data_IF_306622237003
#
_entry.id   IF_306622237003
#
_cell.length_a   1.000
_cell.length_b   1.000
_cell.length_c   1.000
_cell.angle_alpha   90.00
_cell.angle_beta   90.00
_cell.angle_gamma   90.00
#
_symmetry.space_group_name_H-M   'P 1'
#
loop_
_entity.id
_entity.type
_entity.pdbx_description
1 polymer ?
#
# COMPACT_ATOMS: atom_id res chain seq x y z
N UNK A 1 -12.25 -65.44 9.62
CA UNK A 1 -13.59 -64.56 10.00
C UNK A 1 -13.77 -63.08 8.88
N UNK A 2 -14.27 -63.26 7.42
CA UNK A 2 -14.56 -61.75 6.87
C UNK A 2 -13.49 -60.81 6.60
N UNK A 3 -13.27 -60.79 5.35
CA UNK A 3 -14.11 -60.26 4.44
C UNK A 3 -13.92 -58.49 4.38
N UNK A 4 -13.63 -57.92 3.10
CA UNK A 4 -14.19 -56.90 2.74
C UNK A 4 -13.00 -56.31 1.87
N UNK A 5 -13.17 -56.59 -0.08
CA UNK A 5 -13.17 -56.11 -1.20
C UNK A 5 -13.70 -54.42 -1.30
N UNK A 6 -13.31 -53.52 -2.26
CA UNK A 6 -13.26 -52.73 -2.95
C UNK A 6 -12.93 -51.72 -2.53
N UNK A 7 -12.75 -50.25 -3.52
CA UNK A 7 -11.92 -50.08 -5.06
C UNK A 7 -12.32 -48.95 -5.14
N UNK A 8 -11.47 -48.23 -6.07
CA UNK A 8 -11.56 -46.96 -6.27
C UNK A 8 -11.30 -45.60 -5.20
N UNK A 9 -11.22 -44.67 -5.69
CA UNK A 9 -10.55 -43.52 -6.48
C UNK A 9 -9.26 -42.29 -6.22
N UNK A 10 -8.47 -41.98 -7.38
CA UNK A 10 -7.87 -40.70 -7.27
C UNK A 10 -8.34 -40.41 -8.89
N UNK A 11 -8.23 -39.49 -9.29
CA UNK A 11 -8.23 -37.58 -8.38
C UNK A 11 -9.65 -37.20 -9.30
N UNK A 12 -9.89 -35.84 -8.43
CA UNK A 12 -10.88 -34.80 -8.69
C UNK A 12 -9.80 -33.74 -8.83
N UNK A 13 -9.46 -32.88 -9.77
CA UNK A 13 -8.71 -31.92 -10.18
C UNK A 13 -9.59 -30.95 -9.84
N UNK A 14 -9.03 -29.85 -8.59
CA UNK A 14 -9.49 -28.25 -8.31
C UNK A 14 -9.23 -27.69 -9.66
N UNK A 15 -9.53 -27.34 -10.49
CA UNK A 15 -9.60 -26.37 -11.44
C UNK A 15 -9.90 -25.01 -11.08
N UNK A 16 -9.01 -23.99 -10.15
CA UNK A 16 -9.48 -22.84 -9.96
C UNK A 16 -9.54 -21.83 -11.34
N UNK A 17 -10.54 -22.02 -11.54
CA UNK A 17 -11.02 -21.16 -12.80
C UNK A 17 -10.20 -19.64 -12.41
N UNK A 18 -9.61 -18.93 -13.58
CA UNK A 18 -9.54 -17.14 -13.30
C UNK A 18 -10.83 -16.59 -13.23
N UNK A 19 -10.27 -15.56 -12.40
CA UNK A 19 -11.52 -14.25 -11.74
C UNK A 19 -12.02 -14.14 -12.83
N UNK A 20 -13.23 -14.19 -12.38
CA UNK A 20 -14.06 -13.80 -13.55
C UNK A 20 -15.14 -12.60 -13.39
N UNK A 21 -14.41 -11.79 -14.28
CA UNK A 21 -14.87 -10.38 -14.60
C UNK A 21 -16.19 -10.11 -14.28
N UNK A 22 -16.84 -10.08 -13.40
CA UNK A 22 -18.30 -9.00 -13.31
C UNK A 22 -18.84 -8.15 -14.43
N UNK A 23 -19.29 -8.79 -15.79
CA UNK A 23 -19.63 -7.71 -16.57
C UNK A 23 -21.70 -7.97 -15.93
N UNK A 24 -21.18 -6.41 -15.75
CA UNK A 24 -22.75 -5.73 -15.42
C UNK A 24 -23.27 -5.74 -17.15
N UNK A 25 -23.99 -6.49 -17.19
CA UNK A 25 -24.70 -6.46 -18.18
C UNK A 25 -26.31 -5.29 -18.10
N UNK A 26 -25.55 -4.05 -18.59
CA UNK A 26 -27.00 -3.11 -18.87
C UNK A 26 -27.74 -3.48 -20.05
N UNK A 27 -29.18 -3.18 -19.63
CA UNK A 27 -30.06 -3.53 -20.95
C UNK A 27 -30.23 -1.98 -21.85
N UNK A 28 -29.92 -2.64 -22.73
CA UNK A 28 -30.04 -1.42 -23.80
C UNK A 28 -31.63 -1.95 -24.48
N UNK A 29 -32.24 -1.05 -23.96
CA UNK A 29 -33.83 -0.82 -24.88
C UNK A 29 -33.96 0.36 -25.45
N UNK A 30 -33.37 0.73 -26.50
CA UNK A 30 -33.65 2.01 -27.35
C UNK A 30 -33.60 1.74 -28.83
N UNK A 31 -34.65 0.86 -29.31
CA UNK A 31 -34.93 1.13 -31.11
C UNK A 31 -35.31 1.92 -31.15
N UNK A 32 -34.40 3.05 -32.18
CA UNK A 32 -34.75 3.62 -33.31
C UNK A 32 -34.23 3.76 -34.16
N UNK A 33 -34.65 3.89 -35.22
CA UNK A 33 -34.38 3.56 -36.74
C UNK A 33 -34.35 5.71 -37.63
N UNK A 34 -32.83 5.24 -38.52
CA UNK A 34 -32.53 6.43 -39.44
C UNK A 34 -31.49 7.52 -39.45
N UNK A 35 -30.67 7.38 -40.28
CA UNK A 35 -29.70 7.83 -41.66
C UNK A 35 -28.49 8.30 -40.72
N UNK A 36 -27.57 8.09 -41.81
CA UNK A 36 -26.27 8.39 -42.09
C UNK A 36 -26.14 10.01 -42.24
N UNK A 37 -25.36 10.69 -41.21
CA UNK A 37 -24.02 11.57 -42.17
C UNK A 37 -22.98 11.41 -41.46
N UNK A 38 -21.50 11.12 -42.07
CA UNK A 38 -20.12 10.96 -41.66
C UNK A 38 -19.90 13.00 -41.65
N UNK A 39 -19.67 13.20 -40.60
CA UNK A 39 -18.13 14.33 -40.58
C UNK A 39 -17.36 14.36 -39.34
N UNK A 40 -16.04 14.05 -39.78
CA UNK A 40 -14.70 14.28 -39.37
C UNK A 40 -14.53 15.49 -38.70
N UNK A 41 -14.38 16.06 -37.46
CA UNK A 41 -13.20 17.56 -37.37
C UNK A 41 -12.33 16.98 -36.24
N UNK A 42 -11.10 17.47 -36.79
CA UNK A 42 -10.19 16.88 -35.72
C UNK A 42 -9.90 18.64 -35.19
N UNK A 43 -9.62 18.79 -34.40
CA UNK A 43 -8.96 20.34 -33.75
C UNK A 43 -8.24 19.93 -32.23
N UNK A 44 -7.06 19.87 -32.85
CA UNK A 44 -6.13 20.34 -31.75
C UNK A 44 -6.11 21.91 -31.19
N UNK A 45 -6.02 22.44 -30.22
CA UNK A 45 -5.24 23.98 -29.90
C UNK A 45 -4.59 23.41 -28.62
N UNK A 46 -3.31 23.61 -29.20
CA UNK A 46 -2.22 24.37 -28.12
C UNK A 46 -2.25 25.55 -27.90
N UNK A 47 -2.41 26.13 -26.62
CA UNK A 47 -1.57 27.25 -26.19
C UNK A 47 -0.50 27.22 -25.55
N UNK A 48 0.40 27.48 -26.41
CA UNK A 48 1.92 27.80 -25.40
C UNK A 48 2.06 29.23 -24.73
N UNK A 49 3.22 29.56 -24.36
CA UNK A 49 4.10 30.47 -23.83
C UNK A 49 3.74 31.42 -22.35
N UNK A 50 4.48 30.56 -21.16
CA UNK A 50 6.15 31.62 -20.36
C UNK A 50 5.77 33.23 -20.47
N UNK A 51 6.88 33.45 -19.53
CA UNK A 51 6.84 33.07 -18.05
C UNK A 51 6.93 34.84 -16.89
N UNK A 52 7.61 34.23 -16.07
CA UNK A 52 7.73 35.49 -15.42
C UNK A 52 7.65 36.30 -14.52
N UNK A 53 7.46 35.73 -13.04
CA UNK A 53 7.66 35.81 -11.83
C UNK A 53 8.99 35.99 -11.23
N UNK A 54 9.50 36.92 -10.54
CA UNK A 54 10.75 37.90 -10.10
C UNK A 54 11.12 36.91 -8.20
N UNK A 55 12.10 36.41 -8.16
CA UNK A 55 12.61 36.12 -7.18
C UNK A 55 12.98 37.79 -6.20
N UNK A 56 12.72 37.85 -5.27
CA UNK A 56 12.87 38.88 -4.41
C UNK A 56 14.04 38.30 -3.13
N UNK A 57 15.27 38.37 -3.84
CA UNK A 57 16.36 38.54 -2.73
C UNK A 57 16.47 39.70 -1.25
N UNK A 58 16.43 39.00 -0.31
CA UNK A 58 16.18 39.53 1.10
C UNK A 58 17.46 39.86 1.70
N UNK A 59 17.79 40.61 2.22
CA UNK A 59 19.23 40.79 2.83
C UNK A 59 19.22 40.71 4.09
N UNK A 60 19.55 39.38 4.94
CA UNK A 60 20.50 40.00 6.16
C UNK A 60 20.68 41.09 7.01
N UNK A 61 20.12 40.56 8.22
CA UNK A 61 20.63 41.55 9.10
C UNK A 61 20.90 40.33 10.22
N UNK A 62 21.88 40.57 11.37
CA UNK A 62 22.02 39.92 12.50
C UNK A 62 21.50 41.06 13.44
N UNK A 63 21.56 40.07 14.50
CA UNK A 63 21.78 41.10 15.97
C UNK A 63 22.71 39.80 16.81
N UNK A 64 23.69 40.31 17.36
CA UNK A 64 24.63 39.45 18.73
C UNK A 64 23.98 40.13 19.71
N UNK A 65 24.41 39.53 20.59
CA UNK A 65 24.32 39.71 22.07
C UNK A 65 23.57 39.90 22.83
N UNK A 66 23.52 40.03 24.27
CA UNK A 66 23.96 38.83 25.66
C UNK A 66 22.78 38.71 26.71
N UNK A 67 23.44 37.58 27.18
CA UNK A 67 23.22 37.11 28.34
C UNK A 67 22.73 36.10 29.02
N UNK A 68 23.61 35.15 30.07
CA UNK A 68 23.23 33.77 30.97
C UNK A 68 22.41 33.43 31.88
N UNK A 69 21.83 33.05 31.73
CA UNK A 69 21.08 32.04 33.25
C UNK A 69 21.29 31.14 32.94
N UNK A 70 21.88 30.05 33.85
CA UNK A 70 21.84 28.35 33.60
C UNK A 70 20.36 27.80 34.50
N UNK A 71 18.83 27.88 33.59
CA UNK A 71 18.12 26.82 34.35
C UNK A 71 18.61 25.61 34.71
N UNK A 72 18.88 25.46 35.76
CA UNK A 72 18.32 24.22 36.02
C UNK A 72 17.25 23.44 36.25
N UNK A 73 16.68 22.86 34.81
CA UNK A 73 15.23 22.26 34.60
C UNK A 73 15.46 21.08 35.10
N UNK A 74 14.18 20.35 36.35
CA UNK A 74 14.23 18.79 36.70
C UNK A 74 14.33 17.88 35.47
N UNK A 75 15.29 16.83 35.63
CA UNK A 75 15.32 15.84 34.63
C UNK A 75 14.52 15.07 35.07
N UNK A 76 13.16 15.61 34.18
CA UNK A 76 12.14 14.81 33.57
C UNK A 76 12.93 13.56 32.92
N UNK A 77 13.02 12.64 33.28
CA UNK A 77 12.99 11.18 33.04
C UNK A 77 12.19 10.55 32.63
N UNK A 78 10.92 10.92 31.48
CA UNK A 78 9.88 10.59 31.26
C UNK A 78 9.67 10.89 29.71
N UNK A 79 10.48 10.46 28.94
CA UNK A 79 10.40 10.86 27.58
C UNK A 79 10.68 9.27 26.65
N UNK A 80 11.12 8.46 27.72
CA UNK A 80 11.10 7.00 26.99
C UNK A 80 9.84 6.24 26.42
N UNK A 81 8.49 6.53 27.50
CA UNK A 81 7.73 5.83 27.13
C UNK A 81 6.68 6.17 26.38
N UNK A 82 6.67 7.58 25.49
CA UNK A 82 6.10 8.38 24.54
C UNK A 82 6.43 8.29 23.29
N UNK A 83 7.75 8.44 23.07
CA UNK A 83 8.35 7.92 22.06
C UNK A 83 8.06 6.11 21.74
N UNK A 84 8.11 5.25 22.14
CA UNK A 84 7.47 3.97 22.15
C UNK A 84 6.33 3.63 21.79
N UNK A 85 5.52 4.86 21.83
CA UNK A 85 3.84 4.71 21.95
C UNK A 85 3.57 5.27 20.07
N UNK A 86 4.36 5.96 20.07
CA UNK A 86 4.47 6.56 18.66
C UNK A 86 5.30 6.32 17.39
N UNK A 87 5.62 4.91 17.66
CA UNK A 87 6.43 3.90 16.84
C UNK A 87 6.16 3.70 15.30
N UNK A 88 5.01 3.35 15.63
CA UNK A 88 3.71 2.76 14.38
C UNK A 88 2.82 4.23 13.55
N UNK A 89 3.75 5.21 13.94
CA UNK A 89 2.95 6.89 13.10
C UNK A 89 4.30 6.42 12.13
N UNK A 90 5.25 5.86 12.65
CA UNK A 90 6.82 6.01 11.25
C UNK A 90 6.35 4.50 10.59
N UNK A 91 7.28 4.81 9.05
CA UNK A 91 7.16 3.80 8.03
C UNK A 91 8.52 3.61 7.62
N UNK A 92 9.27 2.86 8.47
CA UNK A 92 10.40 3.25 8.86
C UNK A 92 11.54 1.40 8.07
N UNK A 93 10.35 0.58 7.45
CA UNK A 93 10.45 -0.75 6.93
C UNK A 93 9.83 -0.26 5.78
N UNK A 94 10.61 -1.56 4.83
CA UNK A 94 10.32 -1.69 3.38
C UNK A 94 9.52 -2.59 3.15
N UNK A 95 8.44 -2.88 2.58
CA UNK A 95 8.14 -4.78 2.30
C UNK A 95 8.69 -4.90 0.60
N UNK A 96 9.69 -5.18 0.45
CA UNK A 96 10.35 -4.58 -1.57
C UNK A 96 9.82 -6.03 -2.19
N UNK A 97 9.62 -6.84 -1.67
CA UNK A 97 9.49 -7.85 -2.77
C UNK A 97 8.56 -9.01 -1.90
N UNK A 98 7.59 -10.21 -2.82
CA UNK A 98 6.79 -11.29 -2.17
C UNK A 98 7.54 -11.78 -0.70
N UNK A 99 9.07 -12.02 -0.69
CA UNK A 99 9.85 -12.48 0.05
C UNK A 99 10.92 -11.86 0.84
N UNK A 100 10.86 -10.56 0.79
CA UNK A 100 11.87 -9.96 1.39
C UNK A 100 11.39 -8.50 1.85
N UNK A 101 11.47 -8.09 3.08
CA UNK A 101 11.31 -6.54 4.04
C UNK A 101 12.41 -6.74 4.85
N UNK A 102 12.99 -5.08 3.98
CA UNK A 102 13.97 -4.88 4.18
C UNK A 102 14.14 -3.36 5.42
N UNK A 103 14.72 -3.62 6.29
CA UNK A 103 14.68 -2.16 7.49
C UNK A 103 16.33 -1.97 7.81
N UNK A 104 16.40 -0.99 8.52
CA UNK A 104 17.73 -0.45 8.93
C UNK A 104 17.96 -0.48 10.67
N UNK A 105 18.39 -1.51 10.85
CA UNK A 105 18.12 -1.79 12.39
C UNK A 105 19.35 -3.21 12.58
N UNK A 106 20.10 -2.79 14.07
CA UNK A 106 21.19 -3.73 14.23
C UNK A 106 20.54 -5.11 15.41
N UNK A 107 20.39 -5.51 14.43
CA UNK A 107 19.32 -7.42 15.05
C UNK A 107 20.01 -8.50 14.94
N UNK A 108 21.70 -7.94 15.57
CA UNK A 108 22.48 -8.95 15.64
C UNK A 108 22.32 -9.97 16.27
N UNK A 109 21.26 -10.14 17.48
CA UNK A 109 21.06 -11.45 18.36
C UNK A 109 18.92 -11.45 18.41
N UNK A 110 18.38 -10.46 17.90
CA UNK A 110 17.09 -10.24 18.08
C UNK A 110 16.02 -11.22 17.00
N UNK A 111 14.71 -10.84 17.25
CA UNK A 111 13.78 -11.92 16.86
C UNK A 111 12.88 -10.89 16.18
N UNK A 112 12.82 -10.83 15.24
CA UNK A 112 11.85 -9.80 14.59
C UNK A 112 10.57 -10.19 14.32
N UNK A 113 9.55 -9.68 13.93
CA UNK A 113 8.18 -10.35 13.81
C UNK A 113 7.77 -9.33 13.12
N UNK A 114 6.72 -9.69 11.55
CA UNK A 114 5.85 -8.92 10.80
C UNK A 114 4.20 -9.02 12.01
N UNK A 115 3.79 -8.17 12.04
CA UNK A 115 1.88 -8.25 12.48
C UNK A 115 1.61 -7.60 11.46
N UNK A 116 -0.22 -8.57 11.99
CA UNK A 116 -1.15 -7.59 10.88
C UNK A 116 -2.33 -8.08 11.71
N UNK A 117 -3.51 -6.65 11.34
CA UNK A 117 -4.51 -6.05 11.91
C UNK A 117 -5.34 -5.80 10.68
N UNK A 118 -6.21 -6.81 10.68
CA UNK A 118 -7.75 -6.38 9.37
C UNK A 118 -8.21 -5.70 9.79
N UNK A 119 -8.77 -5.33 11.28
CA UNK A 119 -9.52 -3.96 11.98
C UNK A 119 -8.70 -2.57 12.28
N UNK A 120 -7.35 -2.85 12.02
CA UNK A 120 -6.19 -1.73 12.04
C UNK A 120 -6.35 -0.85 13.48
N UNK A 121 -6.43 -2.37 14.32
CA UNK A 121 -6.07 -2.03 15.69
C UNK A 121 -4.96 -2.43 16.47
N UNK A 122 -3.42 -2.53 15.83
CA UNK A 122 -2.45 -2.21 16.44
C UNK A 122 -1.92 -1.03 17.36
N UNK A 123 -1.46 -1.73 18.44
CA UNK A 123 -1.02 -0.91 19.69
C UNK A 123 0.42 -1.40 20.07
N UNK A 124 1.06 -0.31 20.35
CA UNK A 124 1.82 -0.43 20.98
C UNK A 124 2.16 -0.28 22.35
N UNK A 125 2.22 -1.29 23.55
CA UNK A 125 2.73 -0.99 24.47
C UNK A 125 3.83 -1.42 25.19
N UNK A 126 4.17 -1.34 26.89
CA UNK A 126 5.43 -1.79 27.26
C UNK A 126 5.73 -2.96 27.22
N UNK A 127 4.50 -3.63 26.76
CA UNK A 127 5.17 -5.36 26.71
C UNK A 127 4.84 -5.72 25.14
N UNK A 128 4.68 -4.90 24.07
CA UNK A 128 5.14 -4.55 22.37
C UNK A 128 3.71 -4.43 21.94
N UNK A 129 3.79 -4.84 20.45
CA UNK A 129 2.64 -4.72 19.84
C UNK A 129 1.28 -5.59 20.45
N UNK A 130 0.05 -4.95 20.35
CA UNK A 130 -1.44 -5.94 20.73
C UNK A 130 -1.96 -5.82 19.76
N UNK A 131 -3.18 -6.04 19.30
CA UNK A 131 -4.32 -5.69 18.64
C UNK A 131 -3.90 -6.65 17.49
N UNK A 132 -3.38 -7.28 17.40
CA UNK A 132 -2.77 -7.91 16.07
C UNK A 132 -3.64 -9.24 15.85
N UNK A 133 -4.12 -9.50 14.74
CA UNK A 133 -4.65 -10.89 13.96
C UNK A 133 -3.79 -12.20 13.54
N UNK A 134 -2.95 -11.78 13.12
CA UNK A 134 -1.47 -12.90 12.65
C UNK A 134 -0.05 -12.08 13.31
N UNK A 135 0.52 -12.53 13.87
CA UNK A 135 1.96 -12.61 13.91
C UNK A 135 3.13 -14.05 13.01
N UNK A 136 3.98 -13.05 12.23
CA UNK A 136 4.24 -13.81 11.81
C UNK A 136 6.35 -13.74 12.19
N UNK A 137 7.14 -14.91 12.53
CA UNK A 137 8.50 -14.89 12.66
C UNK A 137 9.46 -14.43 11.41
N UNK A 138 10.27 -13.36 11.26
CA UNK A 138 10.78 -13.37 10.28
C UNK A 138 12.44 -13.40 10.28
N UNK A 139 12.91 -14.35 9.14
CA UNK A 139 13.92 -14.61 9.50
C UNK A 139 15.01 -14.08 8.78
N UNK A 140 16.47 -13.24 9.58
CA UNK A 140 17.42 -12.68 8.97
C UNK A 140 17.71 -13.07 7.79
N UNK A 141 18.10 -12.58 6.36
CA UNK A 141 18.53 -13.15 4.87
C UNK A 141 19.68 -12.53 5.24
N UNK A 142 21.13 -13.30 5.70
CA UNK A 142 22.45 -13.55 5.51
C UNK A 142 23.20 -12.51 4.04
N UNK A 143 21.96 -12.99 2.60
CA UNK A 143 22.85 -13.11 1.73
C UNK A 143 22.57 -11.62 1.22
N UNK A 144 22.11 -10.87 1.82
CA UNK A 144 21.46 -9.11 1.46
C UNK A 144 20.37 -9.06 0.45
N UNK A 145 20.17 -8.14 0.33
CA UNK A 145 18.76 -7.47 -1.16
C UNK A 145 19.51 -7.94 -2.29
N UNK A 146 18.31 -8.52 -2.82
CA UNK A 146 18.34 -9.15 -4.53
C UNK A 146 18.39 -7.72 -5.20
N UNK A 147 19.32 -8.48 -6.03
CA UNK A 147 20.15 -7.23 -7.10
C UNK A 147 19.30 -6.26 -7.63
N UNK A 148 17.99 -6.76 -7.84
CA UNK A 148 16.84 -6.32 -8.84
C UNK A 148 15.69 -5.13 -7.53
N UNK A 149 16.16 -5.51 -6.47
CA UNK A 149 15.59 -4.50 -5.32
C UNK A 149 16.58 -3.80 -5.02
N UNK A 150 17.91 -3.89 -4.81
CA UNK A 150 18.80 -2.90 -5.42
C UNK A 150 18.76 -1.52 -6.36
N UNK A 151 18.88 -2.29 -7.46
CA UNK A 151 18.80 -1.60 -8.60
C UNK A 151 17.38 -0.78 -8.42
N UNK A 152 16.25 -1.52 -8.31
CA UNK A 152 14.94 -0.39 -8.01
C UNK A 152 15.23 0.72 -7.05
N UNK A 153 15.64 0.33 -5.74
CA UNK A 153 15.63 0.91 -4.59
C UNK A 153 17.27 1.16 -3.79
N UNK A 154 18.01 2.05 -5.03
CA UNK A 154 19.49 2.25 -4.42
C UNK A 154 19.55 2.62 -2.88
N UNK A 155 18.86 3.54 -2.46
CA UNK A 155 18.86 4.02 -1.26
C UNK A 155 18.99 3.57 0.17
N UNK A 156 17.95 2.03 -0.15
CA UNK A 156 18.18 1.27 0.89
C UNK A 156 18.99 -0.07 0.87
N UNK A 157 19.99 -0.56 -0.29
CA UNK A 157 20.97 -1.10 -0.42
C UNK A 157 21.81 -1.95 0.78
N UNK A 158 22.12 -0.65 2.04
CA UNK A 158 22.83 -1.31 3.12
C UNK A 158 21.71 -1.75 3.81
N UNK A 159 20.27 -2.05 3.85
CA UNK A 159 19.43 -2.22 4.35
C UNK A 159 19.41 -3.74 5.02
N UNK A 160 18.91 -4.03 6.05
CA UNK A 160 19.24 -5.75 6.77
C UNK A 160 17.68 -6.21 5.90
N UNK A 161 18.06 -7.07 5.21
CA UNK A 161 16.89 -7.86 4.41
C UNK A 161 16.85 -8.88 5.67
N UNK A 162 15.00 -8.87 6.02
CA UNK A 162 14.12 -10.22 6.36
C UNK A 162 13.29 -11.11 5.22
N UNK A 163 13.40 -12.57 5.52
CA UNK A 163 12.61 -13.55 4.60
C UNK A 163 11.27 -13.14 5.29
N UNK A 164 10.68 -12.68 4.02
CA UNK A 164 8.59 -13.82 4.24
C UNK A 164 8.31 -14.73 3.67
N UNK A 165 7.80 -15.68 4.57
CA UNK A 165 7.66 -17.13 4.32
C UNK A 165 6.88 -17.33 2.92
N UNK A 166 7.13 -18.48 2.25
CA UNK A 166 6.76 -18.04 0.89
C UNK A 166 4.89 -18.65 1.02
N UNK A 167 4.81 -19.39 2.18
CA UNK A 167 3.63 -20.16 2.12
C UNK A 167 2.55 -18.91 2.87
N UNK A 168 2.72 -17.61 3.26
CA UNK A 168 1.92 -16.37 3.47
C UNK A 168 1.09 -15.87 2.44
N UNK A 169 0.12 -15.75 2.67
CA UNK A 169 -0.92 -15.27 1.67
C UNK A 169 -0.77 -13.58 1.56
N UNK A 170 0.45 -13.36 1.22
CA UNK A 170 0.52 -11.71 0.70
C UNK A 170 -0.36 -10.88 0.56
N UNK A 171 -0.96 -11.60 -0.20
CA UNK A 171 -2.44 -10.65 -1.44
C UNK A 171 -3.04 -10.09 0.29
N UNK A 172 -3.45 -11.13 0.78
CA UNK A 172 -4.26 -10.83 2.22
C UNK A 172 -3.97 -9.98 2.66
N UNK A 173 -2.70 -10.17 3.07
CA UNK A 173 -1.87 -9.06 4.56
C UNK A 173 -1.76 -7.59 3.81
N UNK A 174 -1.65 -7.02 2.49
CA UNK A 174 -1.48 -6.40 1.87
C UNK A 174 -2.92 -5.41 2.09
N UNK A 175 -3.78 -5.92 2.78
CA UNK A 175 -4.97 -5.07 2.86
C UNK A 175 -5.77 -5.28 4.48
N UNK A 176 -4.50 -5.03 5.25
CA UNK A 176 -4.67 -4.59 6.58
C UNK A 176 -3.55 -3.52 7.24
N UNK A 177 -3.61 -3.55 8.33
CA UNK A 177 -2.85 -2.80 8.79
C UNK A 177 -1.47 -3.28 9.45
N UNK A 178 -0.10 -3.02 8.89
CA UNK A 178 0.77 -3.86 8.88
C UNK A 178 2.21 -3.27 9.97
N UNK A 179 2.89 -3.91 10.66
CA UNK A 179 4.00 -3.12 11.53
C UNK A 179 4.84 -4.83 11.61
N UNK A 180 6.18 -3.89 11.74
CA UNK A 180 7.48 -5.29 12.00
C UNK A 180 7.87 -4.60 13.61
N UNK A 181 8.49 -6.03 14.49
CA UNK A 181 9.26 -4.91 15.59
C UNK A 181 9.88 -6.29 15.55
N UNK A 182 10.98 -5.39 16.07
CA UNK A 182 12.39 -5.99 16.75
C UNK A 182 12.00 -6.63 18.39
N UNK A 183 12.52 -7.50 19.06
CA UNK A 183 12.77 -8.01 20.36
C UNK A 183 14.41 -8.61 20.53
N UNK A 184 15.06 -7.94 21.38
CA UNK A 184 16.25 -8.11 22.09
C UNK A 184 16.29 -9.76 22.31
N UNK A 185 17.74 -10.03 22.38
CA UNK A 185 17.77 -11.58 22.68
C UNK A 185 17.66 -11.86 24.31
N UNK A 186 17.61 -10.82 24.54
CA UNK A 186 16.24 -11.40 26.39
C UNK A 186 14.86 -11.31 26.12
N UNK A 187 14.51 -11.07 25.04
CA UNK A 187 12.81 -11.35 24.83
C UNK A 187 12.26 -9.77 25.21
N UNK A 188 13.56 -9.03 25.43
CA UNK A 188 12.35 -7.43 25.42
C UNK A 188 12.05 -6.93 24.28
N UNK A 189 11.15 -6.04 24.63
CA UNK A 189 10.64 -4.83 23.10
C UNK A 189 12.10 -3.93 22.76
N UNK A 190 11.90 -3.78 21.68
CA UNK A 190 13.01 -2.84 21.02
C UNK A 190 12.56 -2.15 20.49
N UNK A 191 12.11 -1.95 19.20
CA UNK A 191 11.73 -1.10 18.62
C UNK A 191 10.44 -1.35 17.53
N UNK A 192 9.47 -0.76 17.00
CA UNK A 192 8.69 -1.04 15.90
C UNK A 192 8.48 -0.44 14.98
N UNK A 193 7.82 -0.60 13.76
CA UNK A 193 7.51 0.61 12.76
C UNK A 193 6.63 0.20 11.85
N UNK A 194 5.89 0.73 11.23
CA UNK A 194 5.21 0.02 9.73
C UNK A 194 5.94 0.41 8.55
N UNK A 195 5.12 -0.65 7.60
CA UNK A 195 5.93 -1.01 6.71
C UNK A 195 5.66 0.24 5.25
N UNK A 196 6.37 0.50 4.43
CA UNK A 196 6.21 0.66 2.88
C UNK A 196 6.38 -0.25 2.36
N UNK A 197 4.66 0.04 1.31
CA UNK A 197 4.45 -1.29 0.35
C UNK A 197 4.59 -1.16 -1.22
N UNK A 198 5.21 0.15 -1.72
CA UNK A 198 5.30 0.08 -3.38
C UNK A 198 6.44 -0.47 -3.59
N UNK A 199 7.24 -1.68 -2.78
CA UNK A 199 8.17 -2.63 -3.42
C UNK A 199 7.13 -3.87 -4.17
N UNK A 200 6.66 -4.52 -3.00
CA UNK A 200 5.92 -5.38 -3.10
C UNK A 200 4.72 -5.35 -3.43
N UNK A 201 4.23 -4.45 -3.71
CA UNK A 201 3.10 -4.12 -5.22
C UNK A 201 3.22 -3.83 -5.95
N UNK A 202 4.33 -3.17 -6.75
CA UNK A 202 4.73 -3.29 -8.30
C UNK A 202 4.85 -4.84 -8.59
N UNK A 203 5.50 -5.52 -7.54
CA UNK A 203 5.67 -6.75 -7.87
C UNK A 203 4.74 -7.98 -7.89
N UNK A 204 3.68 -7.68 -7.17
CA UNK A 204 2.24 -8.79 -7.08
C UNK A 204 1.38 -8.18 -8.23
N UNK A 205 1.20 -6.92 -7.98
CA UNK A 205 -0.46 -5.91 -8.52
C UNK A 205 0.33 -5.36 -9.59
N UNK A 206 1.10 -5.30 -9.92
CA UNK A 206 2.01 -4.38 -11.38
C UNK A 206 0.11 -5.05 -12.29
N UNK A 207 0.07 -3.61 -13.35
CA UNK A 207 -0.99 -4.10 -14.30
C UNK A 207 -1.13 -2.95 -15.43
N UNK A 208 -1.29 -3.94 -16.67
CA UNK A 208 -0.90 -2.90 -17.86
C UNK A 208 -2.14 -2.89 -18.45
N UNK A 209 -3.31 -3.59 -18.03
CA UNK A 209 -4.67 -3.49 -18.39
C UNK A 209 -5.47 -1.81 -18.66
N UNK A 210 -6.40 -2.03 -19.49
CA UNK A 210 -7.12 -0.45 -19.48
C UNK A 210 -7.71 -0.16 -18.05
N UNK A 211 -7.76 1.10 -17.65
CA UNK A 211 -8.01 1.65 -16.39
C UNK A 211 -9.06 2.87 -16.73
N UNK A 212 -10.09 3.04 -15.60
CA UNK A 212 -11.39 4.01 -15.53
C UNK A 212 -12.82 3.55 -17.04
N UNK A 213 -13.17 3.93 -17.46
CA UNK A 213 -14.20 4.01 -17.41
C UNK A 213 -14.00 3.27 -18.85
N UNK A 214 -14.56 1.86 -19.66
CA UNK A 214 -14.21 1.85 -21.41
C UNK A 214 -15.79 1.36 -21.08
N UNK A 215 -16.07 2.18 -22.27
CA UNK A 215 -17.07 2.09 -23.29
C UNK A 215 -17.25 1.27 -24.21
N UNK A 216 -18.02 0.18 -24.37
CA UNK A 216 -18.31 -0.71 -25.81
C UNK A 216 -19.83 -0.65 -26.49
N UNK A 217 -20.30 -1.01 -27.28
CA UNK A 217 -21.44 -0.80 -27.52
C UNK A 217 -22.46 -1.66 -26.75
N UNK A 218 -22.22 -2.65 -26.33
CA UNK A 218 -23.24 -3.31 -25.08
C UNK A 218 -23.03 -3.08 -23.72
N UNK A 219 -22.21 -2.26 -23.23
CA UNK A 219 -22.04 -2.14 -21.92
C UNK A 219 -20.60 -1.32 -21.18
N UNK A 220 -20.77 -0.15 -20.65
CA UNK A 220 -19.38 0.65 -19.74
C UNK A 220 -18.96 -0.27 -18.81
N UNK A 221 -16.79 -0.39 -18.98
CA UNK A 221 -16.84 -1.39 -17.59
C UNK A 221 -15.98 -0.43 -17.13
N UNK A 222 -15.51 -0.33 -15.63
CA UNK A 222 -15.00 0.44 -14.79
C UNK A 222 -13.82 -0.24 -14.57
N UNK A 223 -12.52 0.48 -14.14
CA UNK A 223 -10.93 -0.20 -13.62
C UNK A 223 -10.55 0.46 -13.03
N UNK A 224 -10.34 -0.28 -11.80
CA UNK A 224 -9.81 0.69 -10.95
C UNK A 224 -8.57 -0.06 -10.35
N UNK A 225 -7.39 0.91 -10.24
CA UNK A 225 -6.31 -0.28 -9.36
C UNK A 225 -6.02 0.39 -7.96
N UNK A 226 -6.88 -0.55 -7.31
CA UNK A 226 -6.90 -0.19 -5.97
C UNK A 226 -6.28 -1.53 -4.79
N UNK A 227 -5.19 -1.88 -5.49
CA UNK A 227 -4.52 -3.42 -4.38
C UNK A 227 -4.79 -3.64 -3.12
N UNK A 228 -4.78 -2.37 -2.57
CA UNK A 228 -4.89 -2.46 -0.77
C UNK A 228 -6.31 -2.37 -0.12
N UNK A 229 -6.76 -1.68 -1.16
CA UNK A 229 -8.22 -1.15 -0.98
C UNK A 229 -9.29 -2.19 -0.14
N UNK A 230 -10.42 -2.01 0.22
CA UNK A 230 -11.52 -3.00 0.48
C UNK A 230 -12.54 -1.63 0.00
N UNK A 231 -12.75 -2.02 -1.29
CA UNK A 231 -13.84 -1.20 -2.84
C UNK A 231 -14.75 -1.64 -2.39
N UNK A 232 -15.85 -0.35 -2.63
CA UNK A 232 -17.42 -0.52 -2.51
C UNK A 232 -17.55 0.78 -3.75
N UNK A 233 -18.34 -0.02 -4.45
CA UNK A 233 -19.04 1.18 -5.45
C UNK A 233 -20.18 1.70 -5.41
N UNK A 234 -20.56 3.59 -5.30
CA UNK A 234 -21.65 4.10 -4.95
C UNK A 234 -21.44 4.52 -6.61
N UNK A 235 -22.76 4.19 -7.39
CA UNK A 235 -24.26 5.24 -8.00
C UNK A 235 -24.72 6.08 -7.93
N UNK A 236 -24.38 7.04 -8.80
CA UNK A 236 -25.61 8.31 -8.64
C UNK A 236 -26.15 8.67 -9.90
N UNK A 237 -27.58 8.76 -9.64
CA UNK A 237 -28.38 8.96 -10.86
C UNK A 237 -28.86 10.46 -10.78
N UNK A 238 -28.25 11.37 -11.42
CA UNK A 238 -28.69 12.81 -11.68
C UNK A 238 -30.25 13.09 -12.00
N UNK A 239 -31.38 13.94 -11.33
CA UNK A 239 -32.47 13.80 -11.31
C UNK A 239 -32.31 14.42 -12.45
N UNK A 240 -33.24 14.53 -13.18
CA UNK A 240 -33.45 15.33 -15.01
C UNK A 240 -33.77 16.80 -14.32
N UNK A 241 -34.47 17.60 -13.25
CA UNK A 241 -34.69 18.32 -12.95
C UNK A 241 -33.99 19.47 -12.73
N UNK A 242 -32.74 19.69 -12.62
CA UNK A 242 -31.35 20.51 -11.99
C UNK A 242 -30.04 20.37 -13.12
N UNK A 243 -30.42 20.25 -14.09
CA UNK A 243 -29.85 20.55 -15.45
C UNK A 243 -30.40 21.82 -16.37
N UNK A 244 -31.14 22.61 -15.73
CA UNK A 244 -31.17 24.39 -15.58
C UNK A 244 -30.45 24.88 -15.68
N UNK A 245 -29.61 25.99 -16.45
CA UNK A 245 -28.10 26.69 -16.13
C UNK A 245 -27.36 26.17 -16.59
N UNK A 246 -26.86 25.59 -18.18
CA UNK A 246 -25.93 25.38 -18.98
C UNK A 246 -26.30 26.71 -19.51
N UNK A 247 -26.20 28.28 -18.63
CA UNK A 247 -25.85 29.12 -19.78
C UNK A 247 -24.83 29.51 -20.38
N UNK A 248 -24.96 29.92 -21.73
CA UNK A 248 -23.83 29.60 -22.75
C UNK A 248 -22.92 31.09 -22.14
N UNK A 249 -21.66 30.71 -22.28
CA UNK A 249 -20.60 32.20 -22.14
C UNK A 249 -20.36 31.92 -24.26
#
# INVERSE_FOLDING_TARGET
MMSRLLLSSTPLSAIATPFESTRLLFPTHLRNRGNKKTSSLTREERLGFNPAFRLRTFHRRSPHCCLSTPVVGPTSSSSSSSEMQDSLLYSRAYWVSRSQIAWNVDAENGSCYLYASETACLSVTNDGIQGYDVRIKLEVDNTGLSENVIEKFPHIRDYRPFKVPSTLDVKSLLKSQLAVAIYGSDGKWSTATGLQLPGVLDEIFSYNGPLGAVFSEEAVSLYLWAPTAQVCLFLYVCPPTSCLYCLPL
#
